data_IF_903699979795
#
_entry.id   IF_903699979795
#
_cell.length_a   1.000
_cell.length_b   1.000
_cell.length_c   1.000
_cell.angle_alpha   90.00
_cell.angle_beta   90.00
_cell.angle_gamma   90.00
#
_symmetry.space_group_name_H-M   'P 1'
#
loop_
_entity.id
_entity.type
_entity.pdbx_description
1 polymer ?
#
# COMPACT_ATOMS: atom_id res chain seq x y z
N UNK A 1 -17.66 19.05 -17.01
CA UNK A 1 -17.11 18.41 -15.73
C UNK A 1 -16.62 19.50 -14.57
N UNK A 2 -16.82 18.98 -13.19
CA UNK A 2 -16.28 20.06 -12.67
C UNK A 2 -15.08 20.21 -11.94
N UNK A 3 -14.84 21.13 -11.90
CA UNK A 3 -12.91 21.49 -11.51
C UNK A 3 -12.47 20.51 -10.84
N UNK A 4 -13.55 20.19 -9.66
CA UNK A 4 -13.68 19.03 -8.13
C UNK A 4 -12.79 17.67 -9.27
N UNK A 5 -13.96 17.25 -9.40
CA UNK A 5 -13.60 15.85 -10.53
C UNK A 5 -12.48 15.81 -10.96
N UNK A 6 -11.82 16.64 -11.53
CA UNK A 6 -10.54 16.83 -12.23
C UNK A 6 -9.68 16.82 -11.54
N UNK A 7 -9.58 17.30 -10.10
CA UNK A 7 -8.65 17.17 -9.53
C UNK A 7 -8.50 16.42 -9.03
N UNK A 8 -9.81 15.18 -8.39
CA UNK A 8 -9.75 14.05 -7.66
C UNK A 8 -9.02 13.05 -8.64
N UNK A 9 -9.48 12.87 -10.19
CA UNK A 9 -9.02 11.89 -10.74
C UNK A 9 -7.63 11.94 -10.84
N UNK A 10 -7.04 13.28 -11.09
CA UNK A 10 -5.79 13.59 -11.75
C UNK A 10 -4.47 13.02 -10.36
N UNK A 11 -5.58 13.52 -8.91
CA UNK A 11 -4.76 12.65 -7.84
C UNK A 11 -4.46 11.31 -7.87
N UNK A 12 -6.18 10.61 -8.07
CA UNK A 12 -6.12 9.14 -7.77
C UNK A 12 -4.71 8.87 -9.15
N UNK A 13 -4.40 9.26 -10.40
CA UNK A 13 -3.44 8.64 -11.18
C UNK A 13 -2.55 8.93 -10.41
N UNK A 14 -2.14 10.10 -9.94
CA UNK A 14 -0.77 10.24 -9.26
C UNK A 14 -0.71 9.50 -8.07
N UNK A 15 -1.28 9.36 -7.41
CA UNK A 15 -1.45 8.00 -6.07
C UNK A 15 -0.72 6.14 -6.80
N UNK A 16 -1.68 6.61 -7.65
CA UNK A 16 -1.30 4.75 -8.28
C UNK A 16 0.38 4.80 -9.07
N UNK A 17 0.11 6.02 -10.00
CA UNK A 17 1.82 6.07 -10.56
C UNK A 17 3.21 6.21 -9.37
N UNK A 18 2.80 7.10 -8.14
CA UNK A 18 3.76 6.77 -7.05
C UNK A 18 3.65 4.98 -6.18
N UNK A 19 2.69 4.66 -6.11
CA UNK A 19 2.41 3.30 -5.76
C UNK A 19 3.16 1.87 -6.51
N UNK A 20 3.12 2.29 -7.95
CA UNK A 20 4.04 1.52 -8.90
C UNK A 20 5.44 2.11 -8.56
N UNK A 21 5.55 2.95 -9.20
CA UNK A 21 6.86 3.52 -9.38
C UNK A 21 7.97 3.59 -8.34
N UNK A 22 7.69 3.69 -7.21
CA UNK A 22 8.45 3.91 -5.66
C UNK A 22 8.90 2.58 -5.96
N UNK A 23 7.81 1.38 -5.66
CA UNK A 23 8.43 -0.11 -5.33
C UNK A 23 9.29 -0.34 -6.72
N UNK A 24 8.87 -0.23 -7.98
CA UNK A 24 9.84 -0.50 -8.94
C UNK A 24 11.17 0.04 -9.14
N UNK A 25 11.35 1.70 -8.43
CA UNK A 25 12.39 2.25 -8.33
C UNK A 25 13.51 1.40 -7.50
N UNK A 26 12.48 0.97 -6.05
CA UNK A 26 13.42 0.56 -4.88
C UNK A 26 14.47 -0.87 -5.53
N UNK A 27 13.39 -1.32 -6.50
CA UNK A 27 14.06 -2.70 -6.59
C UNK A 27 15.07 -2.62 -7.86
N UNK A 28 14.92 -1.78 -9.12
CA UNK A 28 15.96 -1.05 -10.03
C UNK A 28 17.53 -0.97 -9.19
N UNK A 29 17.15 0.56 -8.35
CA UNK A 29 18.52 0.80 -7.50
C UNK A 29 18.99 -0.36 -6.52
N UNK A 30 18.13 -1.43 -6.19
CA UNK A 30 19.15 -2.26 -5.31
C UNK A 30 19.64 -3.28 -6.36
N UNK A 31 19.17 -3.52 -7.32
CA UNK A 31 20.05 -4.31 -8.25
C UNK A 31 21.23 -3.74 -9.10
N UNK A 32 20.87 -2.60 -9.41
CA UNK A 32 22.05 -1.66 -9.92
C UNK A 32 22.87 -1.33 -9.10
N UNK A 33 22.81 -0.94 -7.76
CA UNK A 33 23.72 -1.15 -7.20
C UNK A 33 24.68 -2.33 -6.75
N UNK A 34 23.67 -3.55 -6.46
CA UNK A 34 24.64 -4.78 -6.49
C UNK A 34 25.24 -5.56 -7.13
N UNK A 35 25.12 -4.96 -8.35
CA UNK A 35 25.54 -5.98 -9.58
C UNK A 35 26.15 -4.93 -10.52
N UNK A 36 26.09 -3.68 -10.73
CA UNK A 36 26.30 -2.52 -11.45
C UNK A 36 27.63 -1.62 -10.71
N UNK A 37 27.46 -1.35 -9.85
CA UNK A 37 28.41 -0.37 -8.80
C UNK A 37 28.16 0.66 -9.57
N UNK A 38 28.78 2.41 -9.05
CA UNK A 38 28.35 3.11 -8.44
C UNK A 38 28.37 3.91 -10.30
N UNK A 39 29.12 2.98 -11.17
CA UNK A 39 28.80 3.69 -12.51
C UNK A 39 27.24 3.06 -13.28
N UNK A 40 26.78 2.54 -12.78
CA UNK A 40 25.84 1.95 -13.32
C UNK A 40 24.36 2.78 -12.89
N UNK A 41 24.89 3.27 -11.13
CA UNK A 41 23.61 4.08 -10.66
C UNK A 41 23.52 5.67 -11.43
N UNK A 42 25.04 5.75 -11.91
CA UNK A 42 25.17 7.29 -12.57
C UNK A 42 24.79 7.18 -13.77
N UNK A 43 24.75 6.06 -14.84
CA UNK A 43 23.64 5.48 -16.05
C UNK A 43 22.31 5.52 -15.54
N UNK A 44 21.52 5.37 -14.45
CA UNK A 44 20.09 5.53 -14.30
C UNK A 44 20.14 6.75 -14.13
N UNK A 45 20.79 7.83 -13.60
CA UNK A 45 20.70 9.41 -13.74
C UNK A 45 20.74 9.45 -14.97
N UNK A 46 21.87 9.14 -15.88
CA UNK A 46 21.52 9.93 -17.07
C UNK A 46 21.00 9.32 -17.68
N UNK A 47 20.07 8.22 -18.16
CA UNK A 47 19.01 7.02 -18.63
C UNK A 47 17.74 8.86 -18.88
N UNK A 48 17.77 9.54 -18.16
CA UNK A 48 17.04 10.54 -17.70
C UNK A 48 17.19 11.64 -19.03
N UNK A 49 18.30 12.08 -19.88
CA UNK A 49 18.73 12.83 -20.75
C UNK A 49 18.06 12.32 -22.01
N UNK A 50 16.75 12.66 -21.87
CA UNK A 50 15.81 12.70 -23.24
C UNK A 50 14.65 12.33 -22.89
N UNK A 51 13.47 13.04 -23.10
CA UNK A 51 12.37 12.93 -22.96
C UNK A 51 11.63 11.50 -23.35
N UNK A 52 11.83 10.60 -24.42
CA UNK A 52 11.85 9.80 -24.98
C UNK A 52 12.32 8.62 -23.45
N UNK A 53 13.61 8.46 -23.10
CA UNK A 53 13.93 7.42 -22.37
C UNK A 53 13.75 7.94 -21.19
N UNK A 54 13.61 8.96 -20.58
CA UNK A 54 12.81 9.20 -19.21
C UNK A 54 11.53 8.53 -19.72
N UNK A 55 10.50 8.72 -20.65
CA UNK A 55 9.36 8.05 -20.31
C UNK A 55 9.41 6.45 -20.69
N UNK A 56 9.83 5.93 -21.23
CA UNK A 56 10.24 4.62 -21.46
C UNK A 56 10.98 3.81 -19.92
N UNK A 57 11.80 4.38 -19.41
CA UNK A 57 12.09 4.06 -18.19
C UNK A 57 11.00 3.81 -17.13
N UNK A 58 10.29 5.32 -16.90
CA UNK A 58 9.25 5.49 -16.44
C UNK A 58 7.84 4.43 -16.87
N UNK A 59 7.95 4.21 -17.72
CA UNK A 59 7.01 2.93 -18.00
C UNK A 59 7.60 1.61 -17.82
N UNK A 60 9.10 1.34 -17.67
CA UNK A 60 9.61 -0.20 -17.45
C UNK A 60 9.25 0.11 -15.69
N UNK A 61 9.41 1.01 -14.72
CA UNK A 61 9.33 1.09 -13.58
C UNK A 61 8.04 0.79 -13.36
N UNK A 62 7.05 1.64 -13.12
CA UNK A 62 5.71 1.84 -13.24
C UNK A 62 4.86 -0.41 -13.17
N UNK A 63 5.38 -0.60 -14.71
CA UNK A 63 5.39 -1.96 -14.38
C UNK A 63 5.95 -2.77 -13.46
N UNK A 64 6.88 -2.53 -13.22
CA UNK A 64 7.99 -3.34 -12.72
C UNK A 64 7.56 -3.49 -10.82
N UNK A 65 7.30 -2.04 -10.33
CA UNK A 65 5.84 -1.70 -9.27
C UNK A 65 4.63 -2.78 -9.46
N UNK A 66 4.05 -2.93 -10.21
CA UNK A 66 3.03 -3.80 -10.26
C UNK A 66 3.04 -5.09 -10.54
N UNK A 67 4.51 -5.36 -10.98
CA UNK A 67 5.04 -6.90 -10.92
C UNK A 67 5.27 -7.48 -9.08
N UNK A 68 5.70 -6.25 -8.92
CA UNK A 68 6.08 -6.38 -7.05
C UNK A 68 4.56 -6.40 -6.70
N UNK A 69 3.77 -5.25 -6.75
CA UNK A 69 2.47 -6.24 -5.88
C UNK A 69 1.86 -7.30 -6.46
N UNK A 70 1.74 -7.77 -7.41
CA UNK A 70 1.15 -9.05 -8.31
C UNK A 70 2.05 -9.88 -7.30
N UNK A 71 3.37 -10.38 -7.34
CA UNK A 71 4.18 -11.59 -6.72
C UNK A 71 4.03 -11.21 -5.35
N UNK A 72 3.45 -10.22 -4.09
CA UNK A 72 3.22 -10.18 -3.06
C UNK A 72 2.29 -10.58 -2.87
N UNK A 73 0.91 -10.23 -3.29
CA UNK A 73 -0.42 -10.72 -3.61
C UNK A 73 -0.72 -12.05 -3.70
N UNK A 74 0.29 -12.80 -4.62
CA UNK A 74 0.32 -14.18 -5.39
C UNK A 74 1.12 -15.29 -4.59
N UNK A 75 2.26 -15.02 -3.84
CA UNK A 75 3.46 -15.60 -3.31
C UNK A 75 3.98 -15.05 -2.24
N UNK A 76 3.96 -13.89 -1.43
CA UNK A 76 5.14 -13.25 -0.42
C UNK A 76 4.11 -13.20 0.57
N UNK A 77 2.48 -12.66 0.42
CA UNK A 77 1.43 -12.74 1.50
C UNK A 77 0.78 -14.26 2.32
N UNK A 78 0.50 -15.52 1.16
CA UNK A 78 0.13 -16.77 1.69
C UNK A 78 1.74 -16.54 2.53
N UNK A 79 3.17 -16.79 2.07
CA UNK A 79 4.29 -17.41 2.85
C UNK A 79 4.12 -16.59 4.11
N UNK A 80 4.29 -15.25 4.19
CA UNK A 80 4.15 -13.96 5.49
C UNK A 80 2.53 -14.77 6.25
N UNK A 81 1.79 -15.15 5.67
CA UNK A 81 0.38 -15.87 6.89
C UNK A 81 1.15 -17.32 7.12
N UNK A 82 1.59 -17.83 6.48
CA UNK A 82 2.36 -19.38 6.83
C UNK A 82 3.13 -19.05 8.07
N UNK A 83 4.17 -17.96 7.94
CA UNK A 83 5.47 -17.81 9.20
C UNK A 83 4.54 -16.81 9.93
N UNK A 84 3.24 -16.66 10.27
CA UNK A 84 2.93 -15.61 10.82
C UNK A 84 3.39 -14.40 11.22
N UNK A 85 3.71 -13.77 10.69
CA UNK A 85 4.62 -12.91 10.48
C UNK A 85 3.04 -11.93 9.71
N UNK A 86 2.66 -11.89 8.97
CA UNK A 86 1.21 -10.99 8.91
C UNK A 86 0.15 -11.84 9.09
N UNK A 87 -0.85 -11.07 9.50
CA UNK A 87 -2.06 -11.95 9.72
C UNK A 87 -3.40 -11.31 8.97
N UNK A 88 -4.24 -12.37 8.98
CA UNK A 88 -5.57 -12.18 8.00
C UNK A 88 -6.39 -10.56 8.73
N UNK A 89 -6.82 -10.22 8.02
CA UNK A 89 -7.90 -8.79 8.82
C UNK A 89 -9.35 -9.84 9.01
N UNK A 90 -9.70 -9.58 10.28
CA UNK A 90 -10.42 -10.08 10.78
C UNK A 90 -11.90 -9.47 11.13
N UNK A 91 -13.04 -9.48 9.98
CA UNK A 91 -14.31 -9.30 9.56
C UNK A 91 -15.39 -9.41 10.58
N UNK A 92 -15.16 -10.59 11.05
CA UNK A 92 -15.56 -10.78 12.41
C UNK A 92 -15.48 -9.34 14.20
N UNK A 93 -14.22 -9.70 14.27
CA UNK A 93 -13.83 -8.38 15.08
C UNK A 93 -13.88 -7.12 14.56
N UNK A 94 -14.00 -7.15 13.33
CA UNK A 94 -13.78 -5.67 13.01
C UNK A 94 -15.71 -4.86 12.64
N UNK A 95 -16.51 -5.85 12.62
CA UNK A 95 -17.88 -5.84 12.48
C UNK A 95 -18.14 -5.73 13.62
N UNK A 96 -17.76 -6.39 15.00
CA UNK A 96 -18.39 -5.88 16.38
C UNK A 96 -17.56 -4.83 16.90
N UNK A 97 -16.88 -3.76 15.94
CA UNK A 97 -16.53 -2.16 16.73
C UNK A 97 -17.89 -1.33 16.50
N UNK A 98 -17.49 -0.47 17.73
CA UNK A 98 -18.67 0.13 18.02
C UNK A 98 -18.64 1.03 17.08
N UNK A 99 -18.19 1.84 16.38
CA UNK A 99 -18.18 2.15 15.10
C UNK A 99 -19.26 1.67 14.33
N UNK A 100 -18.38 0.54 13.67
CA UNK A 100 -19.55 -0.11 12.74
C UNK A 100 -20.90 -0.14 12.88
N UNK A 101 -20.73 -1.03 14.46
CA UNK A 101 -22.46 -1.07 15.05
C UNK A 101 -23.10 0.22 14.38
N UNK A 102 -22.90 1.29 15.41
CA UNK A 102 -23.27 2.88 15.24
C UNK A 102 -23.99 2.94 13.75
N UNK A 103 -22.94 2.91 13.09
CA UNK A 103 -22.79 3.05 11.54
C UNK A 103 -24.02 2.13 10.84
N UNK A 104 -24.47 0.84 11.08
CA UNK A 104 -25.30 0.17 10.45
C UNK A 104 -26.74 0.49 11.29
N UNK A 105 -26.78 0.74 12.75
CA UNK A 105 -28.15 1.53 13.30
C UNK A 105 -28.42 2.90 12.71
N UNK A 106 -27.04 3.64 12.15
CA UNK A 106 -28.23 4.79 11.51
C UNK A 106 -28.72 4.92 10.09
N UNK A 107 -28.08 3.96 9.60
CA UNK A 107 -28.42 3.82 8.03
C UNK A 107 -29.67 2.61 7.91
N UNK A 108 -29.74 2.36 9.07
CA UNK A 108 -31.20 1.11 9.18
C UNK A 108 -31.74 1.81 10.34
N UNK A 109 -32.78 2.74 10.49
CA UNK A 109 -33.65 3.40 11.38
C UNK A 109 -35.03 2.11 11.04
N UNK A 110 -35.08 1.96 12.50
CA UNK A 110 -36.98 1.49 12.41
C UNK A 110 -36.57 -0.40 11.85
N UNK A 111 -36.85 -1.02 12.97
CA UNK A 111 -36.50 -2.54 12.91
C UNK A 111 -37.52 -2.94 12.86
N UNK A 112 -38.29 -3.14 11.31
CA UNK A 112 -38.99 -3.86 11.37
C UNK A 112 -38.69 -5.34 10.09
N UNK A 113 -38.70 -6.47 11.20
CA UNK A 113 -38.17 -7.76 10.44
C UNK A 113 -38.02 -8.25 9.18
N UNK A 114 -37.80 -7.39 7.85
CA UNK A 114 -37.65 -7.60 6.59
C UNK A 114 -36.49 -6.94 6.08
N UNK A 115 -35.85 -6.59 6.54
CA UNK A 115 -34.31 -6.03 6.20
C UNK A 115 -33.26 -6.92 5.62
N UNK A 116 -32.55 -6.43 4.48
CA UNK A 116 -31.15 -7.34 3.93
C UNK A 116 -30.21 -6.61 5.34
N UNK A 117 -29.87 -7.93 5.61
CA UNK A 117 -28.29 -8.30 6.43
C UNK A 117 -27.08 -7.46 5.60
N UNK A 118 -26.73 -6.28 5.80
CA UNK A 118 -25.64 -6.19 5.17
C UNK A 118 -24.40 -6.60 5.72
N UNK A 119 -23.88 -7.00 4.79
CA UNK A 119 -22.09 -7.33 5.16
C UNK A 119 -21.33 -6.05 5.49
N UNK A 120 -20.07 -6.74 5.95
CA UNK A 120 -19.45 -5.89 6.46
C UNK A 120 -18.57 -5.03 5.23
N UNK A 121 -18.24 -5.12 4.26
CA UNK A 121 -17.94 -4.91 2.84
C UNK A 121 -19.19 -3.81 2.01
N UNK A 122 -19.77 -4.20 2.62
CA UNK A 122 -21.27 -3.69 2.17
C UNK A 122 -21.56 -2.19 2.55
N UNK A 123 -21.50 -2.42 4.31
CA UNK A 123 -21.62 -1.51 5.15
C UNK A 123 -20.02 -0.09 5.15
N UNK A 124 -19.18 -0.75 4.51
CA UNK A 124 -17.97 -0.06 4.18
C UNK A 124 -18.10 0.75 3.04
N UNK A 125 -18.76 0.25 2.01
CA UNK A 125 -19.02 0.46 0.90
C UNK A 125 -19.84 1.84 1.45
N UNK A 126 -20.80 1.35 1.58
CA UNK A 126 -21.55 2.64 2.28
C UNK A 126 -21.03 3.96 3.02
N UNK A 127 -20.12 3.35 3.66
CA UNK A 127 -19.53 4.68 4.65
C UNK A 127 -18.65 5.24 3.86
N UNK A 128 -17.82 4.54 2.99
CA UNK A 128 -17.64 5.45 1.88
C UNK A 128 -18.02 6.50 0.79
N UNK A 129 -19.04 5.98 0.80
CA UNK A 129 -20.12 6.43 -0.26
C UNK A 129 -20.88 8.02 -0.05
N UNK A 130 -20.86 7.87 1.68
CA UNK A 130 -21.62 9.16 2.27
C UNK A 130 -20.55 9.98 3.10
N UNK A 131 -19.58 9.78 3.04
CA UNK A 131 -18.72 10.50 3.44
C UNK A 131 -17.39 10.63 2.44
N UNK A 132 -17.03 12.21 2.02
CA UNK A 132 -16.40 12.29 1.14
C UNK A 132 -14.74 12.41 2.01
N UNK A 133 -15.18 12.90 3.14
CA UNK A 133 -13.33 12.31 4.51
C UNK A 133 -13.62 11.53 4.53
N UNK A 134 -14.58 10.07 4.54
CA UNK A 134 -13.96 8.80 5.07
C UNK A 134 -13.58 7.87 3.54
N UNK A 135 -14.12 8.93 2.48
CA UNK A 135 -13.85 7.83 1.14
C UNK A 135 -11.84 8.62 1.34
N UNK A 136 -11.51 9.54 1.19
CA UNK A 136 -10.38 9.96 0.72
C UNK A 136 -9.74 9.55 2.47
N UNK A 137 -9.66 9.57 3.22
CA UNK A 137 -9.11 9.09 4.69
C UNK A 137 -8.49 7.28 4.24
N UNK A 138 -9.83 6.55 3.74
CA UNK A 138 -9.72 5.16 3.41
C UNK A 138 -8.96 5.30 2.40
N UNK A 139 -8.65 6.10 1.55
CA UNK A 139 -7.53 5.67 0.29
C UNK A 139 -6.16 5.70 0.60
N UNK A 140 -6.58 6.94 0.99
CA UNK A 140 -4.91 7.05 1.97
C UNK A 140 -4.37 6.37 2.33
N UNK A 141 -5.22 5.69 3.75
CA UNK A 141 -4.51 4.21 4.64
C UNK A 141 -4.16 3.07 3.33
N UNK A 142 -5.20 2.80 2.65
CA UNK A 142 -5.25 1.91 1.49
C UNK A 142 -3.56 1.66 0.55
N UNK A 143 -3.87 2.94 0.03
CA UNK A 143 -2.33 3.44 -0.90
C UNK A 143 -1.46 3.21 0.03
N UNK A 144 -0.99 3.88 1.41
CA UNK A 144 0.41 3.85 1.92
C UNK A 144 0.37 2.08 2.15
N UNK A 145 -0.78 1.60 2.70
CA UNK A 145 -0.41 -0.22 2.84
C UNK A 145 -0.27 -0.75 1.23
N UNK A 146 -0.43 -0.28 0.55
CA UNK A 146 0.14 -1.48 -0.88
C UNK A 146 1.67 -0.64 -1.16
N UNK A 147 1.74 0.85 -1.26
CA UNK A 147 3.51 1.30 -1.22
C UNK A 147 4.01 0.50 0.14
N UNK A 148 4.30 0.47 1.19
CA UNK A 148 4.51 -0.23 2.02
C UNK A 148 4.70 -2.19 1.86
N UNK A 149 3.66 -2.06 1.19
CA UNK A 149 3.98 -3.93 0.62
C UNK A 149 4.96 -4.32 -0.61
N UNK A 150 4.45 -2.81 -1.07
CA UNK A 150 5.56 -3.05 -2.62
C UNK A 150 7.18 -3.04 -2.45
N UNK A 151 7.19 -2.17 -1.50
CA UNK A 151 8.66 -1.64 -1.00
C UNK A 151 9.07 -3.05 -0.08
N UNK A 152 8.27 -3.26 0.70
CA UNK A 152 8.65 -4.09 1.26
C UNK A 152 8.76 -5.53 0.13
N UNK A 153 8.31 -5.82 -0.62
CA UNK A 153 8.54 -7.01 -1.48
C UNK A 153 9.86 -6.62 -2.57
N UNK A 154 9.95 -5.45 -2.58
CA UNK A 154 11.38 -5.32 -3.63
C UNK A 154 12.76 -5.37 -2.72
N UNK A 155 12.39 -4.90 -1.03
CA UNK A 155 13.68 -5.18 -0.21
C UNK A 155 13.82 -6.80 0.00
N UNK A 156 12.71 -7.73 0.22
CA UNK A 156 12.84 -9.25 0.33
C UNK A 156 13.32 -9.59 -0.95
N UNK A 157 12.67 -9.10 -1.94
CA UNK A 157 13.74 -9.51 -3.40
C UNK A 157 15.55 -9.14 -3.87
N UNK A 158 15.75 -7.85 -3.50
CA UNK A 158 16.64 -7.55 -3.13
C UNK A 158 17.70 -8.38 -2.00
N UNK A 159 17.31 -8.74 -1.18
CA UNK A 159 17.72 -9.48 -0.13
C UNK A 159 18.06 -10.76 -0.44
N UNK A 160 16.91 -11.42 -1.10
CA UNK A 160 17.08 -13.20 -1.61
C UNK A 160 18.64 -13.25 -2.82
N UNK A 161 17.92 -11.86 -3.73
CA UNK A 161 19.10 -12.15 -4.43
C UNK A 161 20.62 -11.85 -4.12
N UNK A 162 20.90 -10.93 -3.03
CA UNK A 162 22.14 -10.67 -2.36
C UNK A 162 22.18 -12.49 -1.66
N UNK A 163 22.00 -12.55 -1.03
CA UNK A 163 22.20 -14.00 -0.28
C UNK A 163 22.52 -15.01 -1.85
N UNK A 164 21.79 -15.26 -2.54
CA UNK A 164 22.20 -15.95 -3.73
C UNK A 164 22.77 -15.86 -4.42
N UNK A 165 23.37 -14.60 -4.32
CA UNK A 165 24.58 -14.45 -5.34
C UNK A 165 25.77 -14.32 -4.35
N UNK A 166 25.81 -14.09 -2.91
CA UNK A 166 26.96 -14.53 -2.11
C UNK A 166 26.98 -16.20 -1.73
N UNK A 167 26.08 -16.54 -1.85
CA UNK A 167 26.78 -17.80 -1.53
C UNK A 167 26.68 -18.81 -2.56
N UNK A 168 25.70 -19.09 -3.88
CA UNK A 168 26.53 -19.22 -4.91
C UNK A 168 27.25 -18.48 -6.29
N UNK A 169 26.71 -17.52 -6.45
CA UNK A 169 27.75 -16.58 -7.84
C UNK A 169 28.10 -15.52 -6.99
N UNK A 170 29.35 -15.62 -6.18
CA UNK A 170 30.04 -14.54 -5.50
C UNK A 170 30.68 -13.20 -6.64
N UNK A 171 30.74 -13.98 -7.61
CA UNK A 171 31.74 -12.95 -8.78
C UNK A 171 30.44 -12.02 -9.43
N UNK A 172 29.06 -12.16 -9.57
CA UNK A 172 28.10 -11.30 -9.70
C UNK A 172 27.84 -9.86 -9.14
N UNK A 173 28.47 -10.22 -7.89
CA UNK A 173 28.33 -8.72 -6.40
C UNK A 173 29.62 -7.95 -7.00
N UNK A 174 29.34 -6.80 -6.86
CA UNK A 174 29.90 -5.33 -6.86
C UNK A 174 31.09 -5.08 -6.04
N UNK A 175 32.25 -5.42 -5.98
CA UNK A 175 33.23 -5.15 -4.71
C UNK A 175 33.69 -3.48 -4.48
N UNK A 176 32.76 -3.13 -3.19
CA UNK A 176 33.06 -2.02 -2.91
C UNK A 176 34.10 -1.87 -1.62
N UNK A 177 34.91 -1.04 -2.49
CA UNK A 177 35.86 -0.62 -0.91
C UNK A 177 35.78 -0.84 0.37
N UNK A 178 34.31 0.09 0.49
CA UNK A 178 33.96 0.10 2.24
C UNK A 178 32.70 -0.53 2.24
N UNK A 179 32.45 -1.81 1.64
CA UNK A 179 31.30 -2.34 1.82
C UNK A 179 30.87 -2.69 3.66
N UNK A 180 30.05 -2.58 4.07
CA UNK A 180 29.35 -3.45 5.59
C UNK A 180 29.66 -4.76 5.35
N UNK A 181 29.71 -4.80 6.06
CA UNK A 181 29.63 -6.81 6.68
C UNK A 181 28.84 -7.13 6.15
N UNK A 182 28.54 -8.18 5.78
CA UNK A 182 27.14 -8.77 4.62
C UNK A 182 26.02 -9.29 5.50
N UNK A 183 26.72 -9.60 6.67
CA UNK A 183 25.72 -9.84 7.89
C UNK A 183 24.42 -8.98 8.39
N UNK A 184 25.33 -7.64 7.94
CA UNK A 184 24.53 -6.51 8.31
C UNK A 184 24.03 -5.75 7.28
N UNK A 185 23.87 -6.37 6.64
CA UNK A 185 23.54 -5.77 4.98
C UNK A 185 22.21 -7.24 4.83
N UNK A 186 22.53 -7.99 5.32
CA UNK A 186 21.25 -9.03 5.30
C UNK A 186 20.59 -8.89 6.12
N UNK A 187 20.84 -8.35 7.35
CA UNK A 187 20.01 -8.01 8.44
C UNK A 187 18.97 -6.86 8.48
N UNK A 188 20.08 -5.91 7.65
CA UNK A 188 18.96 -4.64 7.39
C UNK A 188 17.74 -4.38 6.81
N UNK A 189 18.31 -5.14 5.49
CA UNK A 189 17.05 -5.34 4.45
C UNK A 189 16.18 -6.28 4.75
N UNK A 190 16.33 -7.77 5.43
CA UNK A 190 15.22 -8.58 5.79
C UNK A 190 14.08 -7.51 7.19
N UNK A 191 14.88 -6.66 7.52
CA UNK A 191 14.40 -6.42 9.22
C UNK A 191 13.94 -5.32 8.91
N UNK A 192 14.18 -4.68 7.47
CA UNK A 192 13.16 -2.99 6.97
C UNK A 192 11.94 -4.07 6.57
N UNK A 193 12.15 -4.66 5.38
CA UNK A 193 11.01 -5.22 4.68
C UNK A 193 10.03 -5.78 5.22
N UNK A 194 10.57 -6.50 6.69
CA UNK A 194 9.38 -7.19 8.17
C UNK A 194 8.87 -5.94 8.37
N UNK A 195 9.31 -4.84 8.53
CA UNK A 195 8.84 -3.82 9.72
C UNK A 195 8.09 -2.80 8.58
N UNK A 196 8.57 -3.14 6.93
CA UNK A 196 7.25 -2.32 5.93
C UNK A 196 6.14 -3.03 6.15
N UNK A 197 6.37 -4.64 6.27
CA UNK A 197 4.69 -5.38 6.48
C UNK A 197 3.88 -5.42 7.46
N UNK A 198 4.84 -5.37 8.48
CA UNK A 198 4.23 -4.73 9.43
C UNK A 198 3.39 -3.85 9.86
N UNK A 199 3.61 -2.62 8.79
CA UNK A 199 3.05 -1.29 8.87
C UNK A 199 1.93 -1.31 7.48
N UNK A 200 2.49 -2.21 6.74
CA UNK A 200 1.49 -2.26 5.77
C UNK A 200 0.39 -2.55 6.50
N UNK A 201 0.24 -4.06 7.19
CA UNK A 201 -0.95 -4.50 7.96
C UNK A 201 -2.14 -3.49 8.74
N UNK A 202 -1.23 -2.51 9.89
CA UNK A 202 -1.97 -1.65 11.09
C UNK A 202 -2.22 -0.80 9.54
N UNK A 203 -2.18 -0.01 8.67
CA UNK A 203 -2.81 1.02 7.27
C UNK A 203 -3.86 0.30 6.71
N UNK A 204 -3.54 -1.22 6.63
CA UNK A 204 -4.86 -1.60 5.78
C UNK A 204 -5.56 -1.99 6.69
N UNK A 205 -5.72 -2.25 8.25
CA UNK A 205 -6.54 -2.59 9.19
C UNK A 205 -7.50 -1.12 9.30
N UNK A 206 -6.64 0.15 9.49
CA UNK A 206 -7.43 1.88 9.12
C UNK A 206 -8.08 1.82 8.40
N UNK A 207 -7.58 1.18 7.04
CA UNK A 207 -8.38 1.27 5.94
C UNK A 207 -9.32 0.82 5.71
N UNK A 208 -9.83 -0.47 6.46
CA UNK A 208 -10.98 -0.65 6.66
C UNK A 208 -11.67 -0.45 7.48
N UNK A 209 -11.01 -0.13 8.87
CA UNK A 209 -11.87 0.19 9.87
C UNK A 209 -12.20 1.65 10.27
N UNK A 210 -11.32 2.40 10.04
CA UNK A 210 -11.74 4.17 9.81
C UNK A 210 -13.04 4.82 9.34
N UNK A 211 -13.33 4.48 8.30
CA UNK A 211 -14.31 4.84 7.79
C UNK A 211 -15.89 4.87 8.42
N UNK A 212 -15.95 4.06 8.84
CA UNK A 212 -16.95 3.89 9.69
C UNK A 212 -17.06 5.19 10.84
N UNK A 213 -16.20 5.28 11.83
CA UNK A 213 -16.12 6.69 12.52
C UNK A 213 -16.19 7.93 11.98
N UNK A 214 -15.60 8.33 10.91
CA UNK A 214 -15.77 9.45 10.00
C UNK A 214 -17.26 9.82 9.38
N UNK A 215 -17.89 8.47 8.50
CA UNK A 215 -18.91 8.47 8.71
C UNK A 215 -20.29 8.90 9.60
N UNK A 216 -20.20 8.21 10.39
CA UNK A 216 -20.80 8.56 11.64
C UNK A 216 -20.91 9.75 12.48
N UNK A 217 -19.83 10.38 12.59
CA UNK A 217 -19.33 11.61 12.61
C UNK A 217 -20.23 12.44 11.93
N UNK A 218 -20.22 12.53 10.36
CA UNK A 218 -20.49 13.29 9.37
C UNK A 218 -22.25 13.22 9.36
N UNK A 219 -22.75 11.99 9.25
CA UNK A 219 -24.31 11.90 9.10
C UNK A 219 -24.76 12.34 10.25
N UNK A 220 -24.22 12.37 11.86
CA UNK A 220 -24.57 12.87 12.90
C UNK A 220 -24.82 14.58 13.08
N UNK A 221 -23.47 14.87 12.35
CA UNK A 221 -23.62 16.74 12.38
C UNK A 221 -24.45 16.56 11.18
N UNK A 222 -24.77 16.17 10.31
CA UNK A 222 -25.85 16.76 9.17
C UNK A 222 -27.03 16.47 9.50
N UNK A 223 -27.89 15.79 10.29
CA UNK A 223 -28.90 15.22 10.93
C UNK A 223 -29.46 16.73 11.88
N UNK A 224 -27.95 17.21 13.03
CA UNK A 224 -28.13 18.25 14.10
C UNK A 224 -28.36 19.33 13.02
N UNK A 225 -28.18 19.69 12.37
CA UNK A 225 -27.92 20.41 10.97
C UNK A 225 -29.15 21.36 10.77
N UNK A 226 -29.77 19.79 9.92
CA UNK A 226 -31.46 19.90 9.86
C UNK A 226 -31.99 19.96 10.45
N UNK A 227 -32.24 19.48 11.58
CA UNK A 227 -33.28 19.98 13.41
C UNK A 227 -33.14 20.93 13.72
N UNK A 228 -32.01 22.47 13.68
CA UNK A 228 -31.76 23.45 13.88
C UNK A 228 -32.05 24.21 13.14
N UNK A 229 -32.17 24.10 11.82
CA UNK A 229 -33.22 24.78 10.27
C UNK A 229 -34.27 24.32 9.70
N UNK A 230 -35.39 24.41 10.71
CA UNK A 230 -36.32 23.79 10.17
C UNK A 230 -37.12 24.84 9.25
#
# INVERSE_FOLDING_TARGET
MKLDDGIDTITKFFNDLIGALVPGLVLAIGLAAMHGGPGHIKLIGGLGEGAATAFTLTGVLFALGHLLLAIHEIAVKPLLRKLKITRAFDEQKASARQSCVMFNELITPGSNSSKPVWDYRDLRSVALSVSDEAASLGRRFMFISLLCNGVGTALLLVGLNYLICLLFFPGLLFIYDQAAPWWLQVVLLFSAAYFLFKQADLFYERAMTTPFSVAVAELKFKRNHNASNP
#
